data_IF_599827891896
#
_entry.id   IF_599827891896
#
_cell.length_a   1.000
_cell.length_b   1.000
_cell.length_c   1.000
_cell.angle_alpha   90.00
_cell.angle_beta   90.00
_cell.angle_gamma   90.00
#
_symmetry.space_group_name_H-M   'P 1'
#
loop_
_entity.id
_entity.type
_entity.pdbx_description
1 polymer ?
#
# COMPACT_ATOMS: atom_id res chain seq x y z
N UNK A 1 15.96 -85.39 53.99
CA UNK A 1 15.96 -84.70 55.75
C UNK A 1 16.27 -83.34 55.69
N UNK A 2 15.22 -82.68 55.99
CA UNK A 2 15.62 -81.11 56.87
C UNK A 2 15.99 -80.28 55.95
N UNK A 3 14.95 -79.33 55.02
CA UNK A 3 14.72 -78.54 54.89
C UNK A 3 15.78 -77.22 55.76
N UNK A 4 15.70 -76.22 54.94
CA UNK A 4 16.28 -74.53 55.72
C UNK A 4 15.33 -73.46 54.48
N UNK A 5 14.52 -73.06 54.93
CA UNK A 5 13.93 -72.11 54.57
C UNK A 5 14.46 -70.95 54.84
N UNK A 6 15.02 -70.32 54.09
CA UNK A 6 15.83 -68.67 54.03
C UNK A 6 14.88 -67.69 53.49
N UNK A 7 14.32 -67.11 54.47
CA UNK A 7 13.59 -66.17 54.08
C UNK A 7 14.27 -65.09 53.83
N UNK A 8 14.45 -64.18 52.79
CA UNK A 8 15.19 -63.13 52.37
C UNK A 8 13.68 -62.35 51.72
N UNK A 9 13.79 -60.76 52.68
CA UNK A 9 13.02 -60.21 53.13
C UNK A 9 13.57 -58.90 51.57
N UNK A 10 12.99 -59.00 50.62
CA UNK A 10 12.90 -57.97 49.62
C UNK A 10 12.74 -56.57 50.50
N UNK A 11 12.89 -55.79 50.54
CA UNK A 11 12.92 -54.35 50.45
C UNK A 11 12.25 -53.50 49.48
N UNK A 12 11.55 -53.41 49.24
CA UNK A 12 11.17 -52.88 48.19
C UNK A 12 11.29 -51.45 48.35
N UNK A 13 11.95 -50.06 47.98
CA UNK A 13 12.12 -48.98 48.05
C UNK A 13 11.71 -48.07 46.69
N UNK A 14 10.20 -48.04 47.18
CA UNK A 14 9.80 -47.32 46.31
C UNK A 14 10.38 -45.64 46.16
N UNK A 15 11.17 -45.72 45.08
CA UNK A 15 11.58 -44.49 44.44
C UNK A 15 10.35 -43.61 43.81
N UNK A 16 9.91 -43.01 44.32
CA UNK A 16 8.64 -42.14 43.74
C UNK A 16 9.66 -41.04 42.86
N UNK A 17 9.46 -41.14 41.77
CA UNK A 17 9.99 -40.22 40.72
C UNK A 17 8.93 -39.30 40.41
N UNK A 18 8.90 -38.18 41.52
CA UNK A 18 8.24 -36.87 41.10
C UNK A 18 8.44 -36.33 40.16
N UNK A 19 7.97 -36.70 38.81
CA UNK A 19 7.78 -35.79 37.77
C UNK A 19 7.80 -34.25 38.11
N UNK A 20 8.23 -33.59 38.54
CA UNK A 20 8.30 -31.69 38.14
C UNK A 20 8.03 -31.55 36.97
N UNK A 21 6.59 -31.83 36.35
CA UNK A 21 6.14 -30.80 35.21
C UNK A 21 6.44 -29.50 35.57
N UNK A 22 7.69 -29.11 34.97
CA UNK A 22 7.92 -28.20 34.05
C UNK A 22 6.79 -27.53 33.28
N UNK A 23 5.97 -27.06 33.93
CA UNK A 23 4.77 -26.15 33.25
C UNK A 23 6.00 -24.72 32.78
N UNK A 24 6.36 -24.91 31.37
CA UNK A 24 6.80 -23.99 30.84
C UNK A 24 5.67 -23.01 30.75
N UNK A 25 5.93 -22.27 31.40
CA UNK A 25 5.07 -20.75 31.33
C UNK A 25 5.52 -20.22 29.71
N UNK A 26 4.43 -20.83 29.05
CA UNK A 26 4.81 -20.27 27.50
C UNK A 26 4.70 -18.84 28.09
N UNK A 27 5.96 -17.67 28.30
CA UNK A 27 5.23 -16.24 28.11
C UNK A 27 4.39 -16.45 27.44
N UNK A 28 2.82 -16.06 27.15
CA UNK A 28 2.72 -15.34 26.36
C UNK A 28 3.01 -13.67 26.11
N UNK A 29 3.69 -13.67 25.19
CA UNK A 29 4.02 -12.71 24.75
C UNK A 29 2.62 -11.55 24.24
N UNK A 30 2.81 -11.01 25.51
CA UNK A 30 0.91 -9.96 25.01
C UNK A 30 1.75 -9.10 23.70
N UNK A 31 1.47 -9.49 22.99
CA UNK A 31 1.58 -9.06 21.13
C UNK A 31 1.12 -7.85 21.36
N UNK A 32 1.38 -6.59 21.22
CA UNK A 32 0.90 -5.99 21.01
C UNK A 32 0.01 -5.35 19.91
N UNK A 33 -1.68 -5.38 20.20
CA UNK A 33 -2.77 -5.45 19.18
C UNK A 33 -2.42 -4.79 18.05
N UNK A 34 -2.19 -3.61 17.90
CA UNK A 34 -1.32 -3.22 16.66
C UNK A 34 -0.73 -3.90 15.85
N UNK A 35 0.68 -4.60 16.45
CA UNK A 35 1.59 -5.77 15.83
C UNK A 35 0.38 -6.52 15.10
N UNK A 36 -0.74 -7.15 15.89
CA UNK A 36 -1.15 -8.50 15.26
C UNK A 36 -2.40 -7.89 14.38
N UNK A 37 -3.00 -6.29 14.47
CA UNK A 37 -3.88 -5.90 12.94
C UNK A 37 -2.75 -5.70 12.36
N UNK A 38 -1.53 -5.27 11.60
CA UNK A 38 -0.78 -5.21 10.65
C UNK A 38 -0.46 -6.32 10.07
N UNK A 39 0.07 -7.20 11.10
CA UNK A 39 0.20 -8.89 10.58
C UNK A 39 -0.90 -8.97 9.69
N UNK A 40 -2.15 -8.84 10.54
CA UNK A 40 -3.24 -9.74 9.10
C UNK A 40 -3.89 -9.06 8.15
N UNK A 41 -3.01 -7.49 7.86
CA UNK A 41 -3.17 -6.65 7.12
C UNK A 41 -2.03 -6.78 6.13
N UNK A 42 -1.24 -7.17 6.43
CA UNK A 42 -0.08 -7.78 5.66
C UNK A 42 -0.25 -9.32 5.26
N UNK A 43 -1.08 -10.24 5.57
CA UNK A 43 -0.93 -11.67 5.36
C UNK A 43 -2.45 -11.47 3.85
N UNK A 44 -2.85 -10.17 3.94
CA UNK A 44 -4.37 -10.20 2.72
C UNK A 44 -3.99 -9.27 1.75
N UNK A 45 -3.29 -8.24 1.92
CA UNK A 45 -2.61 -7.16 0.97
C UNK A 45 -1.97 -7.92 -0.64
N UNK A 46 -1.91 -7.01 -1.07
CA UNK A 46 -1.46 -7.48 -2.28
C UNK A 46 -0.12 -8.17 -2.00
N UNK A 47 0.42 -9.03 -2.45
CA UNK A 47 2.09 -9.81 -2.41
C UNK A 47 2.43 -9.91 -4.18
N UNK A 48 3.40 -9.15 -4.83
CA UNK A 48 4.07 -8.59 -5.97
C UNK A 48 5.26 -8.43 -6.50
N UNK A 49 5.38 -9.01 -7.45
CA UNK A 49 7.06 -8.48 -7.73
C UNK A 49 6.49 -7.61 -9.30
N UNK A 50 5.44 -7.61 -9.94
CA UNK A 50 5.23 -7.00 -10.74
C UNK A 50 3.48 -7.16 -11.01
N UNK A 51 3.06 -5.84 -11.39
CA UNK A 51 1.59 -5.29 -11.34
C UNK A 51 1.59 -5.13 -13.05
N UNK A 52 0.59 -5.85 -13.72
CA UNK A 52 -0.01 -5.23 -14.94
C UNK A 52 -1.47 -5.16 -14.91
N UNK A 53 -1.85 -3.59 -15.12
CA UNK A 53 -3.24 -3.04 -15.87
C UNK A 53 -3.32 -3.14 -16.99
N UNK A 54 -3.75 -3.96 -17.39
CA UNK A 54 -3.83 -4.36 -18.95
C UNK A 54 -5.11 -3.26 -19.51
N UNK A 55 -6.25 -3.11 -19.02
CA UNK A 55 -7.27 -2.66 -18.96
C UNK A 55 -8.09 -2.18 -17.51
N UNK A 56 -8.19 -0.31 -17.54
CA UNK A 56 -8.78 0.44 -16.64
C UNK A 56 -9.34 1.78 -17.36
N UNK A 57 -10.65 2.24 -16.35
CA UNK A 57 -10.82 3.88 -16.68
C UNK A 57 -10.16 4.19 -15.62
N UNK A 58 -10.06 6.21 -16.30
CA UNK A 58 -9.81 6.65 -14.62
C UNK A 58 -10.22 7.86 -15.00
N UNK A 59 -11.27 7.82 -13.94
CA UNK A 59 -12.19 9.57 -13.98
C UNK A 59 -11.68 10.82 -13.23
N UNK A 60 -10.98 11.99 -14.18
CA UNK A 60 -10.41 12.86 -13.60
C UNK A 60 -11.57 14.23 -13.22
N UNK A 61 -11.44 14.44 -11.91
CA UNK A 61 -12.04 16.11 -11.77
C UNK A 61 -11.22 16.92 -11.32
N UNK A 62 -11.38 17.74 -11.54
CA UNK A 62 -10.86 19.52 -11.18
C UNK A 62 -11.79 20.30 -11.30
N UNK A 63 -12.38 20.65 -10.07
CA UNK A 63 -13.61 21.83 -10.08
C UNK A 63 -14.60 20.99 -10.66
N UNK A 64 -15.29 21.73 -11.60
CA UNK A 64 -16.63 21.22 -12.71
C UNK A 64 -16.23 20.54 -13.78
N UNK A 65 -14.72 20.58 -13.78
CA UNK A 65 -14.06 20.08 -15.30
C UNK A 65 -14.39 18.59 -14.96
N UNK A 66 -14.48 17.79 -15.23
CA UNK A 66 -14.91 16.21 -15.59
C UNK A 66 -14.50 15.37 -16.73
N UNK A 67 -12.93 14.58 -16.53
CA UNK A 67 -12.53 13.85 -17.97
C UNK A 67 -12.39 12.18 -17.56
N UNK A 68 -13.07 11.83 -19.03
CA UNK A 68 -13.52 9.94 -18.73
C UNK A 68 -12.12 9.60 -19.56
N UNK A 69 -10.98 8.87 -19.26
CA UNK A 69 -9.91 8.39 -20.33
C UNK A 69 -9.91 6.53 -19.66
N UNK A 70 -9.79 6.40 -20.59
CA UNK A 70 -8.53 4.58 -20.78
C UNK A 70 -7.30 5.09 -20.40
N UNK A 71 -6.89 3.68 -19.75
CA UNK A 71 -5.36 3.93 -19.04
C UNK A 71 -5.36 2.29 -18.92
N UNK A 72 -3.66 2.58 -19.03
CA UNK A 72 -2.66 0.89 -18.37
C UNK A 72 -1.86 1.53 -17.51
N UNK A 73 -1.72 0.53 -16.38
CA UNK A 73 -0.54 0.82 -15.79
C UNK A 73 0.37 -0.30 -15.43
N UNK A 74 1.81 -0.40 -15.47
CA UNK A 74 2.75 -1.19 -14.98
C UNK A 74 3.32 -0.83 -13.86
N UNK A 75 3.52 -1.93 -13.05
CA UNK A 75 4.46 -1.36 -11.69
C UNK A 75 5.52 -2.73 -11.64
N UNK A 76 6.29 -2.52 -11.54
CA UNK A 76 7.84 -3.33 -10.70
C UNK A 76 7.70 -3.03 -9.24
N UNK A 77 7.51 -3.85 -8.54
CA UNK A 77 7.60 -3.09 -6.91
C UNK A 77 8.68 -2.86 -6.41
N UNK A 78 9.11 -1.38 -6.09
CA UNK A 78 10.23 -0.97 -5.37
C UNK A 78 10.64 -0.02 -6.65
N UNK A 79 10.79 -0.29 -8.02
CA UNK A 79 11.62 0.34 -9.14
C UNK A 79 10.74 1.46 -9.72
N UNK A 80 10.07 0.83 -10.36
CA UNK A 80 9.26 1.58 -11.23
C UNK A 80 7.82 1.84 -11.87
N UNK A 81 6.76 2.52 -12.09
CA UNK A 81 5.70 2.49 -12.24
C UNK A 81 5.17 3.23 -13.75
N UNK A 82 4.49 3.07 -14.90
CA UNK A 82 4.03 2.96 -15.75
C UNK A 82 2.83 3.68 -15.99
N UNK A 83 2.26 4.78 -15.87
CA UNK A 83 0.78 4.99 -16.46
C UNK A 83 0.69 5.59 -17.94
N UNK A 84 0.40 5.17 -18.49
CA UNK A 84 -0.59 4.89 -20.44
C UNK A 84 -2.38 5.42 -20.01
N UNK A 85 -1.94 7.18 -20.45
CA UNK A 85 -3.32 7.65 -20.53
C UNK A 85 -3.40 7.49 -22.35
N UNK A 86 -4.80 6.77 -22.46
CA UNK A 86 -5.36 6.25 -24.00
C UNK A 86 -6.41 6.91 -24.47
N UNK A 87 -6.74 8.27 -24.35
CA UNK A 87 -8.34 8.96 -24.41
C UNK A 87 -9.16 8.44 -25.67
N UNK A 88 -8.63 7.86 -27.10
CA UNK A 88 -8.98 7.37 -28.12
C UNK A 88 -8.51 6.57 -28.58
N UNK A 89 -9.29 5.42 -28.68
CA UNK A 89 -9.26 4.30 -29.67
C UNK A 89 -7.75 3.73 -29.05
N UNK A 90 -7.26 3.81 -28.10
CA UNK A 90 -6.41 2.95 -27.18
C UNK A 90 -4.81 3.71 -27.72
N UNK A 91 -5.43 4.95 -28.27
CA UNK A 91 -3.95 5.63 -28.69
C UNK A 91 -3.36 6.31 -27.27
N UNK A 92 -1.97 6.04 -27.29
CA UNK A 92 -1.24 6.35 -26.13
C UNK A 92 -1.10 7.74 -26.32
N UNK A 93 -1.87 8.59 -25.52
CA UNK A 93 -1.26 9.76 -25.63
C UNK A 93 -0.60 10.97 -25.00
N UNK A 94 -0.96 10.38 -23.77
CA UNK A 94 0.23 10.61 -22.46
C UNK A 94 0.45 9.52 -21.55
N UNK A 95 1.97 9.93 -21.36
CA UNK A 95 2.39 8.70 -20.24
C UNK A 95 3.94 9.20 -19.90
N UNK A 96 3.14 8.48 -17.63
CA UNK A 96 3.97 8.56 -16.93
C UNK A 96 4.38 7.58 -16.35
N UNK A 97 6.11 7.97 -16.07
CA UNK A 97 7.31 6.76 -16.31
C UNK A 97 7.56 7.73 -14.48
N UNK A 98 6.92 6.92 -13.63
CA UNK A 98 7.94 6.94 -11.75
C UNK A 98 9.01 6.64 -11.75
N UNK A 99 10.14 6.50 -11.30
CA UNK A 99 10.87 6.10 -10.98
C UNK A 99 11.16 6.42 -8.90
N UNK A 100 11.88 6.00 -8.38
CA UNK A 100 11.89 5.84 -7.13
C UNK A 100 12.50 7.60 -7.18
N UNK A 101 13.28 7.88 -8.00
CA UNK A 101 13.85 9.21 -7.62
C UNK A 101 13.28 10.26 -9.04
N UNK A 102 12.39 10.04 -9.56
CA UNK A 102 11.76 10.93 -10.41
C UNK A 102 10.46 10.39 -11.73
N UNK A 103 10.25 11.44 -11.78
CA UNK A 103 8.74 11.51 -12.48
C UNK A 103 8.87 12.43 -13.80
N UNK A 104 8.87 11.35 -14.94
CA UNK A 104 8.69 12.15 -15.97
C UNK A 104 7.28 11.84 -17.01
N UNK A 105 6.68 12.70 -17.58
CA UNK A 105 5.62 12.81 -18.24
C UNK A 105 5.53 13.57 -19.58
N UNK A 106 5.23 12.68 -20.47
CA UNK A 106 5.31 12.32 -21.56
C UNK A 106 3.92 13.04 -22.25
N UNK A 107 3.89 14.30 -22.97
CA UNK A 107 2.78 14.43 -24.18
C UNK A 107 2.77 14.06 -25.23
N UNK A 108 2.66 13.25 -25.99
CA UNK A 108 2.65 12.92 -27.15
C UNK A 108 2.03 13.16 -27.86
N UNK A 109 1.00 14.13 -27.72
CA UNK A 109 0.60 14.98 -28.64
C UNK A 109 1.20 16.27 -29.27
N UNK A 110 1.78 17.03 -28.03
CA UNK A 110 2.45 18.07 -28.17
C UNK A 110 3.65 17.89 -28.24
N UNK A 111 4.42 16.55 -28.10
CA UNK A 111 6.07 15.91 -28.16
C UNK A 111 6.14 17.00 -27.10
N UNK A 112 5.83 17.13 -25.96
CA UNK A 112 6.85 17.67 -24.52
C UNK A 112 6.88 16.74 -23.93
N UNK A 113 8.04 16.54 -23.10
CA UNK A 113 8.25 15.76 -22.04
C UNK A 113 8.64 17.12 -20.55
N UNK A 114 8.00 16.55 -19.49
CA UNK A 114 8.09 17.09 -17.95
C UNK A 114 8.89 16.32 -17.05
N UNK A 115 9.78 17.02 -16.52
CA UNK A 115 10.82 16.16 -14.87
C UNK A 115 10.55 17.01 -14.13
N UNK A 116 10.36 16.01 -13.09
CA UNK A 116 10.23 16.71 -11.77
C UNK A 116 10.70 15.44 -10.55
N UNK A 117 10.88 15.67 -9.75
CA UNK A 117 11.09 14.63 -8.47
C UNK A 117 10.10 14.88 -7.39
N UNK A 118 9.26 14.34 -6.03
CA UNK A 118 8.79 13.91 -5.67
C UNK A 118 8.70 15.18 -4.19
N UNK A 119 9.59 16.18 -4.17
CA UNK A 119 10.30 17.35 -3.46
C UNK A 119 9.57 18.46 -4.38
N UNK A 120 8.89 18.35 -5.54
CA UNK A 120 8.04 19.10 -5.90
C UNK A 120 6.69 19.03 -5.35
N UNK A 121 6.00 18.17 -5.31
CA UNK A 121 4.66 17.64 -4.84
C UNK A 121 4.48 18.68 -3.07
N UNK A 122 6.17 18.02 -2.48
CA UNK A 122 6.03 18.19 -0.93
C UNK A 122 5.78 20.03 -0.76
N UNK A 123 6.64 20.57 -1.74
CA UNK A 123 7.04 21.79 -1.64
C UNK A 123 5.38 22.66 -2.16
N UNK A 124 5.21 22.54 -2.74
CA UNK A 124 3.71 22.52 -3.33
C UNK A 124 2.84 22.19 -2.30
N UNK A 125 2.47 21.53 -2.16
CA UNK A 125 1.15 21.07 -1.63
C UNK A 125 1.41 20.28 0.21
N UNK A 126 2.83 20.45 0.60
CA UNK A 126 2.78 20.11 2.05
C UNK A 126 2.73 18.48 2.00
N UNK A 127 2.39 17.63 1.02
CA UNK A 127 2.60 16.26 1.83
C UNK A 127 3.52 15.79 0.99
N UNK A 128 4.35 14.94 1.74
CA UNK A 128 5.61 14.46 1.25
C UNK A 128 5.46 13.30 0.59
N UNK A 129 5.00 12.86 -0.90
CA UNK A 129 4.69 11.84 -1.11
C UNK A 129 6.04 11.31 -2.22
N UNK A 130 6.36 9.56 -1.71
CA UNK A 130 7.54 9.28 -2.30
C UNK A 130 7.39 8.14 -3.37
N UNK A 131 8.13 7.76 -3.98
CA UNK A 131 7.36 6.17 -4.91
C UNK A 131 7.00 5.30 -3.56
N UNK A 132 7.66 5.33 -2.58
CA UNK A 132 6.94 3.73 -2.00
C UNK A 132 5.24 4.15 -1.41
N UNK A 133 5.25 5.38 -1.46
CA UNK A 133 4.02 5.69 -0.66
C UNK A 133 2.92 5.57 -2.12
N UNK A 134 2.84 6.01 -2.84
CA UNK A 134 2.56 6.40 -4.09
C UNK A 134 2.35 4.81 -4.79
N UNK A 135 3.49 4.10 -4.68
CA UNK A 135 3.23 2.23 -4.99
C UNK A 135 1.91 1.71 -4.19
N UNK A 136 1.89 2.20 -2.68
CA UNK A 136 1.72 1.71 -1.74
C UNK A 136 -0.67 2.10 -1.89
N UNK A 137 -0.63 3.56 -2.07
CA UNK A 137 -1.76 3.60 -2.05
C UNK A 137 -2.09 2.77 -3.63
N UNK A 138 -1.68 3.08 -4.91
CA UNK A 138 -2.17 2.75 -5.81
C UNK A 138 -2.63 1.65 -6.15
N UNK A 139 -1.47 0.64 -5.08
CA UNK A 139 -2.20 -1.36 -4.62
C UNK A 139 -2.34 -1.56 -3.20
N UNK A 140 -3.12 -0.27 -2.52
CA UNK A 140 -3.64 -1.43 -1.60
C UNK A 140 -2.78 -1.87 -0.58
N UNK A 141 -1.13 -1.45 -0.07
CA UNK A 141 -1.13 -1.56 0.48
C UNK A 141 -0.99 -0.62 2.31
N UNK A 142 -0.97 -1.27 3.35
CA UNK A 142 0.02 -0.77 4.63
C UNK A 142 1.33 -0.28 4.61
N UNK A 143 1.51 1.05 4.92
CA UNK A 143 2.78 1.56 4.81
C UNK A 143 2.70 2.81 6.10
N UNK A 144 3.81 3.02 6.56
CA UNK A 144 4.15 4.37 7.30
C UNK A 144 4.72 5.66 6.51
N UNK A 145 4.12 6.18 5.91
CA UNK A 145 4.00 7.55 5.74
C UNK A 145 5.58 8.11 5.76
N UNK A 146 6.71 8.22 4.92
CA UNK A 146 7.89 8.68 4.94
C UNK A 146 8.92 7.90 5.23
N UNK A 147 8.59 6.64 5.71
CA UNK A 147 9.58 5.61 5.86
C UNK A 147 9.29 4.26 5.52
N UNK A 148 10.40 3.72 4.73
CA UNK A 148 10.77 2.02 4.74
C UNK A 148 10.43 1.23 4.90
N UNK A 149 10.21 0.91 6.75
CA UNK A 149 9.62 0.03 7.37
C UNK A 149 8.41 0.44 8.03
N UNK A 150 7.60 -0.52 8.55
CA UNK A 150 6.49 -0.46 9.62
C UNK A 150 6.85 -0.16 11.08
N UNK A 151 6.80 0.72 11.28
CA UNK A 151 7.12 1.63 12.54
C UNK A 151 5.87 0.49 13.65
N UNK A 152 5.72 -0.18 13.84
CA UNK A 152 4.52 -0.38 14.88
C UNK A 152 4.49 0.40 16.37
N UNK A 153 5.90 0.52 16.63
CA UNK A 153 5.86 0.88 17.79
C UNK A 153 4.98 2.72 18.07
N UNK A 154 5.29 3.11 16.91
CA UNK A 154 4.67 4.70 16.68
C UNK A 154 3.14 5.10 16.15
N UNK A 155 2.95 3.17 15.51
CA UNK A 155 1.39 2.70 15.40
C UNK A 155 0.14 3.31 16.59
N UNK A 156 -0.77 3.61 16.79
CA UNK A 156 -2.21 3.91 17.31
C UNK A 156 -3.07 2.76 17.19
N UNK A 157 -3.54 1.79 17.25
CA UNK A 157 -4.84 1.61 16.84
C UNK A 157 -5.95 2.02 17.75
N UNK A 158 -7.28 2.08 16.66
CA UNK A 158 -8.27 2.67 17.66
C UNK A 158 -9.52 1.40 16.61
N UNK A 159 -10.44 0.89 17.92
CA UNK A 159 -11.35 0.19 17.20
C UNK A 159 -12.68 0.80 16.99
N UNK A 160 -13.13 0.94 16.02
CA UNK A 160 -14.40 1.78 15.57
C UNK A 160 -15.53 0.85 16.07
N UNK A 161 -16.57 1.62 16.13
CA UNK A 161 -18.07 1.24 16.30
C UNK A 161 -18.71 0.09 16.09
N UNK A 162 -18.07 0.01 14.72
CA UNK A 162 -18.45 -1.17 13.76
C UNK A 162 -17.91 -2.59 13.50
N UNK A 163 -16.85 -2.67 14.61
CA UNK A 163 -16.24 -3.50 14.89
C UNK A 163 -14.36 -3.46 13.72
N UNK A 164 -14.48 -2.31 12.59
CA UNK A 164 -13.10 -2.18 11.74
C UNK A 164 -11.92 -1.66 12.74
N UNK A 165 -10.88 -1.60 12.24
CA UNK A 165 -9.75 -0.94 12.69
C UNK A 165 -8.98 -0.07 11.89
N UNK A 166 -8.99 1.24 12.81
CA UNK A 166 -7.97 2.27 12.30
C UNK A 166 -6.76 2.67 13.03
N UNK A 167 -6.08 2.73 12.27
CA UNK A 167 -4.29 2.59 12.66
C UNK A 167 -4.31 3.80 12.27
N UNK A 168 -3.63 5.32 13.17
CA UNK A 168 -2.98 6.02 13.06
C UNK A 168 -1.50 6.20 13.49
N UNK A 169 -0.90 7.09 12.52
CA UNK A 169 0.81 6.94 12.53
C UNK A 169 1.39 8.77 12.66
N UNK A 170 1.90 8.86 13.03
CA UNK A 170 2.06 10.71 12.72
C UNK A 170 3.55 10.41 12.66
N UNK A 171 4.39 11.58 11.90
CA UNK A 171 5.57 12.01 12.18
C UNK A 171 5.54 13.88 12.16
N UNK A 172 6.83 14.60 11.95
CA UNK A 172 6.91 15.92 12.06
C UNK A 172 5.93 16.52 11.52
N UNK A 173 5.69 16.04 9.84
CA UNK A 173 4.94 16.92 9.21
C UNK A 173 3.58 16.61 8.94
N UNK A 174 3.08 15.03 9.30
CA UNK A 174 2.11 14.37 8.59
C UNK A 174 1.38 13.38 9.75
N UNK A 175 -0.18 13.75 9.56
CA UNK A 175 -0.97 12.16 10.21
C UNK A 175 -0.98 11.67 9.24
N UNK A 176 -1.07 10.21 9.45
CA UNK A 176 -1.78 8.58 8.90
C UNK A 176 -2.93 8.44 9.22
N UNK A 177 -3.85 8.16 8.62
CA UNK A 177 -4.89 7.02 9.12
C UNK A 177 -5.15 5.65 7.98
N UNK A 178 -5.13 5.04 8.77
CA UNK A 178 -5.42 3.64 7.32
C UNK A 178 -6.66 2.54 7.91
N UNK A 179 -7.95 2.88 7.61
CA UNK A 179 -8.99 2.21 8.13
C UNK A 179 -8.71 0.83 7.49
N UNK A 180 -9.54 0.04 8.19
CA UNK A 180 -8.93 -1.75 7.79
C UNK A 180 -10.42 -2.28 8.09
N UNK A 181 -11.46 -2.78 7.41
CA UNK A 181 -12.40 -3.72 7.46
C UNK A 181 -11.67 -4.81 8.41
N UNK A 182 -13.38 -5.24 8.59
CA UNK A 182 -13.34 -6.94 9.58
C UNK A 182 -13.04 -8.26 8.81
N UNK A 183 -12.42 -8.02 7.90
CA UNK A 183 -11.78 -8.65 6.46
C UNK A 183 -10.28 -8.46 6.27
N UNK A 184 -9.84 -7.23 7.32
CA UNK A 184 -8.52 -7.01 7.23
C UNK A 184 -7.79 -6.42 5.71
N UNK A 185 -9.11 -5.93 4.95
CA UNK A 185 -8.73 -5.19 3.80
C UNK A 185 -8.66 -4.09 4.15
N UNK A 186 -7.82 -2.87 3.39
CA UNK A 186 -7.62 -1.19 3.48
C UNK A 186 -8.83 -1.07 2.93
N UNK A 187 -9.74 -0.10 3.78
CA UNK A 187 -10.59 0.60 2.92
C UNK A 187 -10.44 2.22 2.58
N UNK A 188 -9.92 2.55 3.54
CA UNK A 188 -9.38 4.26 3.64
C UNK A 188 -7.89 4.43 4.18
N UNK A 189 -7.26 5.16 3.14
CA UNK A 189 -5.64 5.55 3.90
C UNK A 189 -5.66 7.36 3.61
N UNK A 190 -5.80 8.06 4.96
CA UNK A 190 -5.90 9.48 4.87
C UNK A 190 -4.69 9.70 5.20
N UNK A 191 -3.74 10.92 4.38
CA UNK A 191 -2.56 11.44 4.96
C UNK A 191 -3.01 13.00 4.82
N UNK A 192 -2.99 13.49 5.83
CA UNK A 192 -3.05 15.22 6.04
C UNK A 192 -1.86 16.08 6.50
N UNK A 193 -1.30 16.79 6.08
CA UNK A 193 -0.09 17.79 6.22
C UNK A 193 -0.69 18.20 7.82
N UNK A 194 0.39 18.92 8.64
CA UNK A 194 0.22 19.09 9.84
C UNK A 194 0.30 20.94 9.66
N UNK A 195 0.99 20.80 8.81
CA UNK A 195 1.35 22.58 8.61
C UNK A 195 0.53 23.30 7.72
N UNK A 196 -0.17 22.40 6.72
CA UNK A 196 -1.48 23.25 5.84
C UNK A 196 -2.28 22.40 6.04
N UNK A 197 -3.91 23.34 5.31
CA UNK A 197 -4.96 22.28 5.16
C UNK A 197 -5.14 21.39 4.06
N UNK A 198 -3.78 20.98 3.22
CA UNK A 198 -3.76 19.72 2.54
C UNK A 198 -3.85 18.45 2.78
N UNK A 199 -4.83 17.81 2.01
CA UNK A 199 -5.01 16.00 2.64
C UNK A 199 -4.79 15.14 1.10
N UNK A 200 -4.50 13.74 1.02
CA UNK A 200 -4.88 13.01 0.37
C UNK A 200 -5.36 11.53 0.86
N UNK A 201 -6.32 11.46 0.63
CA UNK A 201 -7.47 10.53 0.86
C UNK A 201 -7.88 9.56 -0.47
N UNK A 202 -7.20 8.18 -0.04
CA UNK A 202 -7.18 6.87 -0.86
C UNK A 202 -8.58 6.11 -0.39
N UNK A 203 -9.50 5.89 -1.06
CA UNK A 203 -10.74 4.87 -1.03
C UNK A 203 -10.43 3.62 -1.97
N UNK A 204 -10.92 2.77 -1.35
CA UNK A 204 -10.77 1.03 -2.18
C UNK A 204 -11.44 0.75 -1.84
N UNK A 205 -12.45 -0.02 -2.89
CA UNK A 205 -13.70 -0.91 -2.78
C UNK A 205 -13.68 -2.04 -4.07
N UNK A 206 -14.99 -3.04 -3.89
CA UNK A 206 -14.93 -3.33 -4.91
C UNK A 206 -13.66 -4.27 -5.19
N UNK A 207 -13.20 -5.02 -4.04
CA UNK A 207 -12.12 -6.18 -3.54
C UNK A 207 -12.37 -7.68 -4.46
N UNK A 208 -11.82 -7.98 -5.19
CA UNK A 208 -11.69 -9.26 -5.96
C UNK A 208 -10.69 -10.35 -5.70
N UNK A 209 -10.36 -11.37 -5.36
CA UNK A 209 -9.37 -12.56 -5.45
C UNK A 209 -9.22 -12.96 -6.80
N UNK A 210 -7.63 -12.18 -6.87
CA UNK A 210 -7.29 -12.48 -8.33
C UNK A 210 -6.24 -13.44 -8.07
N UNK A 211 -6.18 -14.96 -8.99
CA UNK A 211 -4.80 -16.12 -8.57
C UNK A 211 -4.30 -15.95 -7.02
N UNK A 212 -5.66 -15.57 -5.56
CA UNK A 212 -5.15 -15.88 -4.64
C UNK A 212 -4.48 -14.23 -3.98
N UNK A 213 -4.93 -13.39 -5.03
CA UNK A 213 -4.52 -11.70 -4.63
C UNK A 213 -5.79 -11.16 -4.36
N UNK A 214 -5.99 -10.39 -3.08
CA UNK A 214 -6.76 -9.99 -2.75
C UNK A 214 -6.51 -8.16 -3.56
N UNK A 215 -7.07 -7.65 -4.26
CA UNK A 215 -6.92 -6.36 -4.57
C UNK A 215 -8.35 -5.97 -5.67
N UNK A 216 -8.57 -4.30 -5.04
CA UNK A 216 -9.52 -3.40 -5.62
C UNK A 216 -9.34 -3.44 -6.29
N UNK A 217 -10.90 -3.21 -7.52
CA UNK A 217 -11.03 -2.78 -8.17
C UNK A 217 -11.87 -0.90 -8.76
N UNK A 218 -12.01 -0.71 -7.46
CA UNK A 218 -12.00 0.29 -7.79
C UNK A 218 -11.19 1.59 -6.52
N UNK A 219 -10.30 2.30 -6.96
CA UNK A 219 -9.45 3.39 -6.09
C UNK A 219 -9.88 4.32 -6.54
N UNK A 220 -10.45 5.11 -5.10
CA UNK A 220 -10.53 6.63 -5.45
C UNK A 220 -9.30 7.56 -4.35
N UNK A 221 -9.10 8.29 -5.24
CA UNK A 221 -7.86 9.40 -4.74
C UNK A 221 -8.56 10.74 -4.55
N UNK A 222 -8.54 11.54 -3.51
CA UNK A 222 -8.46 12.84 -3.24
C UNK A 222 -7.80 13.50 -2.95
N UNK A 223 -7.03 14.58 -3.71
CA UNK A 223 -6.09 15.72 -3.22
C UNK A 223 -6.61 17.02 -3.10
N UNK A 224 -6.16 17.45 -2.35
CA UNK A 224 -6.28 18.70 -2.04
C UNK A 224 -6.91 19.68 -0.63
N UNK A 225 -7.40 20.51 -0.46
CA UNK A 225 -7.75 21.12 1.02
C UNK A 225 -9.64 21.25 0.50
N UNK A 226 -9.90 22.52 1.81
CA UNK A 226 -11.20 22.26 2.06
C UNK A 226 -11.85 23.53 1.23
N UNK A 227 -11.04 24.16 -0.21
CA UNK A 227 -11.62 24.56 -0.66
C UNK A 227 -11.69 23.76 -2.33
N UNK A 228 -10.68 23.49 -2.80
CA UNK A 228 -10.12 23.08 -3.62
C UNK A 228 -9.82 21.27 -3.78
N UNK A 229 -10.91 20.12 -4.27
CA UNK A 229 -10.14 18.48 -4.49
C UNK A 229 -10.36 18.63 -5.51
N UNK A 230 -9.54 17.54 -5.76
CA UNK A 230 -8.88 17.10 -7.48
C UNK A 230 -9.10 15.50 -6.92
N UNK A 231 -10.00 14.80 -7.64
CA UNK A 231 -9.82 13.52 -7.69
C UNK A 231 -10.06 12.79 -8.90
N UNK A 232 -9.52 11.43 -8.39
CA UNK A 232 -9.17 10.26 -9.54
C UNK A 232 -9.90 9.04 -9.13
N UNK A 233 -10.64 8.66 -9.83
CA UNK A 233 -11.49 7.76 -9.65
C UNK A 233 -11.02 6.31 -10.55
N UNK A 234 -10.13 5.31 -10.07
CA UNK A 234 -9.93 4.52 -11.14
C UNK A 234 -10.58 3.22 -10.80
N UNK A 235 -10.97 2.80 -12.09
CA UNK A 235 -11.69 1.71 -12.24
C UNK A 235 -11.01 0.93 -13.05
N UNK A 236 -10.59 -0.57 -12.61
CA UNK A 236 -10.04 -1.56 -12.91
C UNK A 236 -10.65 -2.74 -13.24
N UNK A 237 -10.62 -2.79 -14.82
CA UNK A 237 -11.14 -3.79 -15.28
C UNK A 237 -10.23 -5.15 -15.47
N UNK A 238 -8.81 -5.28 -15.26
CA UNK A 238 -8.26 -6.18 -15.70
C UNK A 238 -6.73 -6.23 -15.39
N UNK A 239 -6.21 -6.87 -14.47
CA UNK A 239 -5.33 -6.72 -13.47
C UNK A 239 -4.24 -7.90 -13.70
N UNK A 240 -3.45 -8.34 -13.60
CA UNK A 240 -2.59 -9.72 -13.92
C UNK A 240 -1.20 -9.05 -12.73
N UNK A 241 -0.96 -10.22 -11.73
CA UNK A 241 0.24 -10.53 -10.92
C UNK A 241 1.59 -11.10 -11.65
N UNK A 242 2.80 -10.72 -11.20
CA UNK A 242 4.20 -11.45 -11.54
C UNK A 242 4.10 -12.11 -12.98
N UNK A 243 3.58 -11.34 -13.71
CA UNK A 243 3.81 -11.88 -15.29
C UNK A 243 5.10 -11.28 -15.63
N UNK A 244 5.94 -11.55 -16.62
CA UNK A 244 7.26 -10.96 -17.17
C UNK A 244 6.44 -9.33 -18.06
N UNK A 245 6.82 -8.24 -16.92
CA UNK A 245 6.81 -7.22 -18.06
C UNK A 245 7.84 -6.29 -18.60
N UNK A 246 8.04 -5.83 -19.64
CA UNK A 246 8.60 -5.21 -20.41
C UNK A 246 8.15 -3.63 -20.00
N UNK A 247 9.21 -3.01 -19.20
CA UNK A 247 9.41 -1.66 -19.36
C UNK A 247 10.44 -1.05 -19.75
N UNK A 248 10.00 -0.49 -21.02
CA UNK A 248 10.65 0.26 -22.09
C UNK A 248 10.43 2.08 -22.16
N UNK A 249 11.64 2.96 -21.45
CA UNK A 249 11.69 3.95 -21.11
C UNK A 249 11.56 4.49 -22.50
N UNK A 250 10.67 6.03 -22.41
CA UNK A 250 10.21 6.77 -23.48
C UNK A 250 11.77 7.51 -24.02
N UNK A 251 12.54 7.73 -25.06
CA UNK A 251 13.46 8.62 -25.37
C UNK A 251 12.97 10.20 -25.65
N UNK A 252 13.51 10.63 -24.30
CA UNK A 252 13.22 11.97 -24.81
C UNK A 252 13.54 12.68 -25.88
N UNK A 253 14.42 12.29 -26.18
CA UNK A 253 15.00 13.39 -27.12
C UNK A 253 14.27 13.09 -28.33
N UNK A 254 12.99 12.90 -28.75
CA UNK A 254 12.04 13.42 -29.25
C UNK A 254 11.10 14.07 -28.62
N UNK A 255 11.09 14.59 -27.78
CA UNK A 255 10.22 15.49 -27.13
C UNK A 255 11.21 16.99 -26.91
N UNK A 256 10.66 18.20 -27.16
CA UNK A 256 10.52 19.19 -26.46
C UNK A 256 10.56 19.55 -24.74
N UNK A 257 11.74 19.81 -24.16
CA UNK A 257 11.80 20.08 -22.50
C UNK A 257 10.37 20.93 -22.17
N UNK A 258 9.86 20.85 -21.46
CA UNK A 258 8.27 21.58 -20.67
C UNK A 258 8.75 21.99 -19.23
N UNK A 259 8.15 23.00 -18.86
CA UNK A 259 8.23 23.04 -17.94
C UNK A 259 7.02 22.44 -17.08
N UNK A 260 6.99 21.78 -15.54
CA UNK A 260 6.07 21.41 -15.20
C UNK A 260 5.02 22.23 -14.59
N UNK A 261 5.31 23.76 -14.33
CA UNK A 261 4.29 24.30 -13.73
C UNK A 261 3.37 25.09 -14.90
N UNK A 262 4.15 24.83 -15.96
CA UNK A 262 2.75 24.78 -17.23
C UNK A 262 1.61 23.39 -17.57
N UNK A 263 1.99 22.53 -17.20
CA UNK A 263 1.16 21.40 -17.14
C UNK A 263 0.22 21.68 -16.00
N UNK A 264 0.83 21.94 -15.07
CA UNK A 264 -0.44 21.97 -13.60
C UNK A 264 -1.42 23.18 -13.90
N UNK A 265 -1.35 24.38 -14.88
CA UNK A 265 -1.62 25.44 -14.68
C UNK A 265 -2.92 25.63 -16.27
N UNK A 266 -2.58 24.54 -16.91
CA UNK A 266 -4.04 23.97 -17.89
C UNK A 266 -5.02 22.61 -17.58
#
# INVERSE_FOLDING_TARGET
MKSKFCFIFAVLVLVSCKTTHLISKREQTVTNPVVQVIERVQKTQPQFKTVNVSKMSIELQLNERKVNVSATCKIQKDSVLYLSIQPFMGIEMFRAEMTTDSIRIFDKMNRRYYVTDYSYFSNRFGVNVDFSSLQSLLTAQFFCFGRKEILTDSCKLVVLSDGQNKINFENNNMLQSTEISTLNLINQTLLKAKNSNYQLQTTYSDYTQINGVNFPQKILLQAGNQKTIATCDFSILKVEFNTNIKFQPTNPERFSRGDIEQLLKK
#
